data_IF_068388766254
#
_entry.id   IF_068388766254
#
_cell.length_a   1.000
_cell.length_b   1.000
_cell.length_c   1.000
_cell.angle_alpha   90.00
_cell.angle_beta   90.00
_cell.angle_gamma   90.00
#
_symmetry.space_group_name_H-M   'P 1'
#
loop_
_entity.id
_entity.type
_entity.pdbx_description
1 polymer ?
#
# COMPACT_ATOMS: atom_id res chain seq x y z
N UNK A 1 47.66 -50.99 5.26
CA UNK A 1 47.64 -49.40 5.46
C UNK A 1 46.67 -48.65 5.50
N UNK A 2 46.20 -48.29 6.68
CA UNK A 2 45.34 -47.37 6.44
C UNK A 2 45.79 -45.84 6.12
N UNK A 3 45.06 -45.23 4.73
CA UNK A 3 45.35 -43.92 4.82
C UNK A 3 44.58 -42.84 5.77
N UNK A 4 45.00 -42.37 6.66
CA UNK A 4 44.28 -41.19 7.48
C UNK A 4 43.60 -40.80 6.52
N UNK A 5 42.59 -39.82 7.00
CA UNK A 5 41.42 -39.26 6.17
C UNK A 5 41.95 -37.87 5.97
N UNK A 6 41.51 -37.22 4.82
CA UNK A 6 42.42 -35.95 4.46
C UNK A 6 41.15 -34.88 5.59
N UNK A 7 40.62 -34.94 5.91
CA UNK A 7 40.13 -33.98 7.12
C UNK A 7 39.88 -34.96 8.65
N UNK A 8 40.37 -34.55 9.57
CA UNK A 8 40.38 -35.08 11.20
C UNK A 8 38.85 -34.90 11.83
N UNK A 9 38.70 -35.06 12.53
CA UNK A 9 37.65 -34.36 13.68
C UNK A 9 37.72 -33.38 14.28
N UNK A 10 38.88 -33.02 14.24
CA UNK A 10 39.69 -32.01 14.90
C UNK A 10 39.58 -30.78 13.68
N UNK A 11 39.35 -30.81 12.71
CA UNK A 11 39.49 -29.98 11.74
C UNK A 11 38.04 -28.49 11.90
N UNK A 12 38.87 -27.67 12.17
CA UNK A 12 38.45 -26.33 13.14
C UNK A 12 37.00 -25.89 11.75
N UNK A 13 37.63 -25.93 10.23
CA UNK A 13 37.31 -25.05 9.59
C UNK A 13 35.53 -25.82 9.11
N UNK A 14 35.72 -27.38 9.37
CA UNK A 14 34.68 -28.36 9.30
C UNK A 14 33.63 -27.67 10.41
N UNK A 15 33.97 -28.11 11.22
CA UNK A 15 33.07 -27.56 12.72
C UNK A 15 32.72 -26.02 12.61
N UNK A 16 33.89 -25.23 12.31
CA UNK A 16 32.57 -24.06 12.25
C UNK A 16 31.78 -24.06 11.13
N UNK A 17 31.83 -24.74 9.76
CA UNK A 17 30.27 -24.92 8.73
C UNK A 17 29.50 -25.45 9.74
N UNK A 18 29.78 -26.35 10.48
CA UNK A 18 28.73 -27.54 10.77
C UNK A 18 27.95 -26.80 11.87
N UNK A 19 28.78 -25.97 12.79
CA UNK A 19 28.16 -25.37 13.92
C UNK A 19 27.20 -23.93 13.10
N UNK A 20 27.20 -23.30 11.46
CA UNK A 20 27.18 -22.50 11.19
C UNK A 20 25.48 -23.11 10.48
N UNK A 21 26.03 -24.36 9.82
CA UNK A 21 24.61 -24.70 9.34
C UNK A 21 23.92 -25.18 10.29
N UNK A 22 23.96 -25.99 11.81
CA UNK A 22 23.23 -26.09 12.83
C UNK A 22 22.61 -24.66 13.35
N UNK A 23 23.31 -23.57 13.13
CA UNK A 23 22.86 -22.26 13.54
C UNK A 23 21.49 -21.86 12.43
N UNK A 24 21.61 -22.21 11.50
CA UNK A 24 20.57 -21.74 10.33
C UNK A 24 19.75 -22.63 10.46
N UNK A 25 19.71 -23.39 10.48
CA UNK A 25 18.06 -24.76 10.28
C UNK A 25 17.68 -24.90 11.51
N UNK A 26 18.20 -24.20 12.82
CA UNK A 26 18.33 -23.96 14.01
C UNK A 26 17.05 -23.19 14.41
N UNK A 27 16.94 -22.16 13.33
CA UNK A 27 15.79 -21.06 13.69
C UNK A 27 14.65 -21.34 13.39
N UNK A 28 13.59 -21.25 13.88
CA UNK A 28 12.25 -20.92 13.66
C UNK A 28 11.95 -19.55 13.74
N UNK A 29 11.25 -18.81 12.43
CA UNK A 29 10.55 -17.99 12.33
C UNK A 29 9.04 -18.09 12.34
N UNK A 30 8.15 -17.96 12.83
CA UNK A 30 6.72 -17.29 13.19
C UNK A 30 6.13 -16.44 12.50
N UNK A 31 5.71 -16.24 11.34
CA UNK A 31 4.68 -15.02 10.88
C UNK A 31 3.49 -14.57 11.50
N UNK A 32 3.10 -13.76 11.89
CA UNK A 32 1.81 -13.36 12.54
C UNK A 32 1.31 -13.03 11.46
N UNK A 33 0.17 -13.18 11.35
CA UNK A 33 -1.08 -12.71 10.02
C UNK A 33 -2.22 -12.13 11.00
N UNK A 34 -2.57 -12.25 12.18
CA UNK A 34 -3.65 -12.18 12.76
C UNK A 34 -4.09 -13.51 13.39
N UNK A 35 -5.35 -14.01 12.76
CA UNK A 35 -5.62 -14.83 13.07
C UNK A 35 -4.89 -16.20 12.67
N UNK A 36 -4.17 -15.88 11.40
CA UNK A 36 -3.34 -17.05 10.70
C UNK A 36 -1.96 -16.92 11.29
N UNK A 37 -1.27 -18.09 11.21
CA UNK A 37 0.26 -17.93 11.60
C UNK A 37 0.98 -18.72 10.17
N UNK A 38 2.20 -18.25 9.86
CA UNK A 38 3.04 -19.20 8.77
C UNK A 38 4.56 -19.39 9.42
N UNK A 39 5.33 -20.85 9.34
CA UNK A 39 6.03 -21.11 9.92
C UNK A 39 7.26 -21.56 9.21
N UNK A 40 8.37 -20.67 9.20
CA UNK A 40 9.58 -21.15 8.42
C UNK A 40 10.68 -21.80 9.45
N UNK A 41 10.87 -23.44 9.03
CA UNK A 41 11.40 -24.09 9.66
C UNK A 41 12.65 -24.12 9.52
N UNK A 42 13.61 -25.08 9.76
CA UNK A 42 14.93 -25.67 9.53
C UNK A 42 14.93 -26.88 8.21
N UNK A 43 13.51 -27.41 8.30
CA UNK A 43 13.54 -28.06 6.64
C UNK A 43 13.32 -27.31 5.50
N UNK A 44 12.75 -26.10 5.43
CA UNK A 44 12.99 -25.05 4.89
C UNK A 44 14.48 -24.67 4.06
N UNK A 45 14.55 -24.12 5.13
CA UNK A 45 15.75 -23.37 5.54
C UNK A 45 17.32 -23.96 5.26
N UNK A 46 17.25 -25.34 5.39
CA UNK A 46 18.44 -26.23 4.83
C UNK A 46 18.30 -26.45 3.27
N UNK A 47 17.06 -26.23 2.72
CA UNK A 47 17.27 -26.55 0.60
C UNK A 47 17.70 -25.27 0.27
N UNK A 48 17.92 -24.04 1.27
CA UNK A 48 18.23 -22.70 1.00
C UNK A 48 20.09 -22.73 0.98
N UNK A 49 20.62 -23.88 1.46
CA UNK A 49 21.76 -23.93 1.91
C UNK A 49 22.83 -24.52 1.18
N UNK A 50 23.66 -23.93 0.44
CA UNK A 50 24.80 -24.88 -0.23
C UNK A 50 26.66 -24.44 0.59
N UNK A 51 27.07 -25.31 0.16
CA UNK A 51 28.74 -24.70 0.73
C UNK A 51 29.06 -23.25 -0.58
N UNK A 52 29.50 -22.67 -0.30
CA UNK A 52 29.74 -21.22 -0.49
C UNK A 52 31.55 -21.58 -1.20
N UNK A 53 31.84 -20.47 -1.61
CA UNK A 53 33.46 -20.18 -1.63
C UNK A 53 34.51 -20.36 -0.32
N UNK A 54 35.52 -20.63 -0.33
CA UNK A 54 36.36 -20.52 1.11
C UNK A 54 35.34 -20.94 2.32
N UNK A 55 35.07 -22.35 1.94
CA UNK A 55 34.13 -23.45 3.16
C UNK A 55 33.79 -22.95 3.77
N UNK A 56 32.56 -21.66 3.44
CA UNK A 56 31.58 -20.67 4.37
C UNK A 56 30.50 -21.27 3.76
N UNK A 57 29.16 -21.38 4.67
CA UNK A 57 27.70 -21.23 4.28
C UNK A 57 27.44 -20.21 3.55
N UNK A 58 26.70 -20.55 2.20
CA UNK A 58 26.20 -19.81 1.05
C UNK A 58 24.96 -19.75 1.04
N UNK A 59 23.65 -19.13 1.34
CA UNK A 59 22.46 -18.63 1.27
C UNK A 59 22.03 -18.67 -0.19
N UNK A 60 20.75 -19.53 -0.49
CA UNK A 60 20.40 -18.95 -1.86
C UNK A 60 19.27 -17.96 -1.54
N UNK A 61 19.94 -16.80 -1.91
CA UNK A 61 18.47 -15.44 -1.73
C UNK A 61 17.41 -15.43 -2.76
N UNK A 62 17.84 -16.03 -3.87
CA UNK A 62 16.23 -16.68 -5.10
C UNK A 62 15.87 -17.15 -4.78
N UNK A 63 15.91 -18.52 -3.52
CA UNK A 63 14.79 -19.91 -3.50
C UNK A 63 14.35 -18.64 -1.81
N UNK A 64 15.28 -17.54 -1.14
CA UNK A 64 14.40 -17.03 0.03
C UNK A 64 13.45 -15.91 -0.27
N UNK A 65 13.91 -15.31 -1.63
CA UNK A 65 12.84 -14.30 -2.43
C UNK A 65 11.60 -15.26 -2.98
N UNK A 66 11.63 -16.29 -3.57
CA UNK A 66 10.74 -17.41 -4.04
C UNK A 66 9.52 -17.86 -2.53
N UNK A 67 10.68 -17.82 -1.52
CA UNK A 67 9.55 -18.50 -0.04
C UNK A 67 8.90 -17.07 -0.14
N UNK A 68 9.55 -15.87 0.01
CA UNK A 68 8.75 -14.44 0.61
C UNK A 68 7.65 -14.64 -0.16
N UNK A 69 7.83 -14.38 -1.95
CA UNK A 69 6.26 -14.62 -3.10
C UNK A 69 5.45 -15.25 -2.22
N UNK A 70 5.64 -16.41 -1.96
CA UNK A 70 4.40 -17.58 -1.42
C UNK A 70 3.37 -16.49 -0.42
N UNK A 71 4.09 -16.40 0.51
CA UNK A 71 3.94 -15.20 1.59
C UNK A 71 2.98 -14.06 0.86
N UNK A 72 3.68 -13.01 -0.02
CA UNK A 72 2.66 -12.14 -0.27
C UNK A 72 1.97 -12.66 -1.79
N UNK A 73 1.83 -13.78 -1.94
CA UNK A 73 0.74 -14.07 -3.01
C UNK A 73 -0.50 -14.24 -2.20
N UNK A 74 -0.27 -14.92 -0.79
CA UNK A 74 -1.27 -15.45 0.16
C UNK A 74 -1.84 -14.35 1.35
N UNK A 75 -1.14 -13.48 1.50
CA UNK A 75 -1.68 -12.48 2.71
C UNK A 75 -1.32 -10.55 1.93
N UNK A 76 -0.85 -10.38 0.58
CA UNK A 76 -1.17 -9.18 -0.04
C UNK A 76 -2.16 -8.92 -0.07
N UNK A 77 -3.07 -7.78 0.11
CA UNK A 77 -4.57 -7.40 0.90
C UNK A 77 -4.61 -6.07 -0.68
N UNK A 78 -3.38 -5.30 -0.24
CA UNK A 78 -3.43 -3.64 -1.40
C UNK A 78 -3.67 -4.22 -2.90
N UNK A 79 -4.31 -3.59 -3.67
CA UNK A 79 -4.94 -3.41 -4.58
C UNK A 79 -5.85 -4.41 -5.12
N UNK A 80 -6.26 -5.24 -4.33
CA UNK A 80 -7.35 -6.03 -4.00
C UNK A 80 -8.50 -5.28 -3.82
N UNK A 81 -10.14 -5.81 -4.77
CA UNK A 81 -11.10 -5.54 -4.23
C UNK A 81 -11.79 -5.79 -2.64
N UNK A 82 -12.45 -4.46 -2.72
CA UNK A 82 -12.75 -4.87 -1.20
C UNK A 82 -14.48 -5.03 -1.14
N UNK A 83 -15.07 -5.51 -0.20
CA UNK A 83 -16.52 -5.76 0.13
C UNK A 83 -16.64 -4.41 0.73
N UNK A 84 -18.02 -3.89 0.83
CA UNK A 84 -18.19 -3.06 1.52
C UNK A 84 -19.43 -2.97 2.37
N UNK A 85 -20.25 -3.18 2.99
CA UNK A 85 -21.73 -3.40 3.84
C UNK A 85 -21.89 -1.65 4.07
N UNK A 86 -22.01 -0.61 2.55
CA UNK A 86 -22.33 0.29 3.14
C UNK A 86 -23.40 1.27 4.37
N UNK A 87 -23.68 2.26 4.27
CA UNK A 87 -23.94 2.95 5.74
C UNK A 87 -25.68 3.04 5.15
N UNK A 88 -25.82 2.47 4.00
CA UNK A 88 -27.23 2.45 3.43
C UNK A 88 -27.74 1.30 3.30
N UNK A 89 -26.77 -0.13 4.19
CA UNK A 89 -27.19 -1.55 3.93
C UNK A 89 -27.19 -2.08 2.28
N UNK A 90 -26.72 -1.79 1.85
CA UNK A 90 -26.44 -2.50 0.13
C UNK A 90 -24.66 -2.78 0.38
N UNK A 91 -24.54 -4.34 0.29
CA UNK A 91 -23.04 -4.41 -0.06
C UNK A 91 -22.54 -4.04 -1.61
N UNK A 92 -20.77 -3.76 -1.36
CA UNK A 92 -20.94 -2.79 -2.83
C UNK A 92 -19.21 -3.83 -2.74
N UNK A 93 -18.63 -3.83 -4.42
CA UNK A 93 -16.92 -4.24 -4.31
C UNK A 93 -16.45 -2.40 -4.53
N UNK A 94 -16.15 -2.31 -3.74
CA UNK A 94 -14.62 -1.35 -4.16
C UNK A 94 -13.56 -1.71 -4.61
N UNK A 95 -13.90 -1.49 -5.98
CA UNK A 95 -11.90 -1.92 -7.32
C UNK A 95 -11.43 -0.80 -7.56
N UNK A 96 -10.17 -1.02 -7.24
CA UNK A 96 -8.83 0.19 -7.44
C UNK A 96 -8.69 0.65 -6.22
N UNK A 97 -7.70 1.73 -6.20
CA UNK A 97 -6.71 1.90 -5.08
C UNK A 97 -5.29 1.09 -5.04
N UNK A 98 -5.06 1.62 -3.56
CA UNK A 98 -3.74 1.20 -3.39
C UNK A 98 -4.07 0.38 -1.49
N UNK A 99 -5.14 0.12 -1.08
CA UNK A 99 -5.11 0.00 0.43
C UNK A 99 -4.92 -1.35 0.52
N UNK A 100 -4.51 -1.29 1.46
CA UNK A 100 -4.22 -2.97 2.26
C UNK A 100 -2.47 -3.35 2.57
N UNK A 101 -2.58 -4.53 3.41
CA UNK A 101 -1.64 -5.15 3.60
C UNK A 101 -0.41 -5.72 1.96
N UNK A 102 0.68 -5.14 2.14
CA UNK A 102 1.95 -5.51 0.98
C UNK A 102 3.26 -5.62 1.66
N UNK A 103 3.87 -7.08 1.53
CA UNK A 103 4.89 -7.34 2.10
C UNK A 103 6.20 -6.77 1.03
N UNK A 104 7.02 -6.10 1.66
CA UNK A 104 8.20 -5.40 1.33
C UNK A 104 8.86 -7.10 0.94
N UNK A 105 9.01 -7.61 -0.28
CA UNK A 105 9.82 -8.61 -0.32
C UNK A 105 11.52 -8.17 -0.53
N UNK A 106 11.90 -7.17 -1.14
CA UNK A 106 13.06 -7.20 -0.85
C UNK A 106 13.87 -7.09 0.75
N UNK A 107 13.06 -6.07 1.69
CA UNK A 107 13.31 -5.96 2.92
C UNK A 107 12.98 -7.26 4.05
N UNK A 108 12.08 -8.14 3.43
CA UNK A 108 12.10 -9.09 4.28
C UNK A 108 12.73 -10.33 3.62
N UNK A 109 13.68 -10.53 2.53
CA UNK A 109 14.53 -11.49 2.28
C UNK A 109 15.64 -10.38 3.28
N UNK A 110 15.92 -9.48 3.22
CA UNK A 110 17.36 -8.88 4.07
C UNK A 110 16.76 -9.42 5.93
N UNK A 111 15.58 -9.36 5.91
CA UNK A 111 15.07 -9.52 7.63
C UNK A 111 15.56 -11.00 8.04
N UNK A 112 14.78 -11.67 6.78
CA UNK A 112 15.11 -13.23 7.43
C UNK A 112 16.84 -13.90 6.96
N UNK A 113 17.30 -13.14 6.29
CA UNK A 113 18.75 -13.36 6.58
C UNK A 113 19.72 -12.84 7.87
N UNK A 114 19.21 -11.42 8.54
CA UNK A 114 19.26 -11.42 9.75
C UNK A 114 18.65 -12.27 10.68
N UNK A 115 17.51 -12.55 10.49
CA UNK A 115 17.19 -13.39 11.48
C UNK A 115 18.07 -14.88 11.46
N UNK A 116 18.46 -15.54 10.46
CA UNK A 116 19.22 -16.56 10.43
C UNK A 116 20.45 -16.70 11.10
N UNK A 117 21.43 -15.28 10.67
CA UNK A 117 22.47 -14.52 11.17
C UNK A 117 22.39 -15.16 12.97
N UNK A 118 20.93 -14.32 13.31
CA UNK A 118 21.15 -14.41 14.77
C UNK A 118 20.92 -15.17 15.73
N UNK A 119 20.66 -16.32 14.85
CA UNK A 119 20.14 -17.79 15.17
C UNK A 119 19.23 -17.90 16.32
N UNK A 120 18.33 -17.21 16.48
CA UNK A 120 17.37 -17.16 17.67
C UNK A 120 16.25 -17.25 16.88
N UNK A 121 14.94 -18.35 17.54
CA UNK A 121 13.72 -18.41 17.28
C UNK A 121 12.97 -16.89 17.29
N UNK A 122 11.87 -16.59 16.44
CA UNK A 122 11.44 -15.21 16.19
C UNK A 122 10.12 -15.31 16.18
N UNK A 123 9.01 -14.71 16.71
CA UNK A 123 7.64 -14.29 16.03
C UNK A 123 7.51 -12.92 16.07
N UNK A 124 7.28 -12.79 14.84
CA UNK A 124 6.80 -11.38 14.11
C UNK A 124 5.93 -11.17 12.49
N UNK A 125 5.43 -9.98 12.38
CA UNK A 125 4.90 -9.71 11.14
C UNK A 125 6.02 -9.72 9.86
N UNK A 126 5.84 -10.12 8.77
CA UNK A 126 6.45 -9.83 7.62
C UNK A 126 6.85 -8.28 7.72
N UNK A 127 8.41 -7.93 7.19
CA UNK A 127 8.43 -6.64 6.39
C UNK A 127 7.34 -6.12 5.78
N UNK A 128 6.73 -4.64 5.71
CA UNK A 128 5.62 -4.42 5.20
C UNK A 128 5.80 -3.22 4.11
N UNK A 129 5.52 -3.04 2.97
CA UNK A 129 5.72 -1.89 2.32
C UNK A 129 4.64 -0.89 2.64
N UNK A 130 3.13 -1.73 2.85
CA UNK A 130 1.87 -0.93 3.12
C UNK A 130 1.17 -1.83 4.36
N UNK A 131 0.92 -1.32 5.05
CA UNK A 131 -0.16 -1.75 6.00
C UNK A 131 -1.24 -1.16 5.90
N UNK A 132 -2.23 -2.30 6.88
CA UNK A 132 -4.13 -1.84 6.85
C UNK A 132 -4.17 -1.88 8.32
N UNK A 133 -5.64 -1.67 8.18
CA UNK A 133 -6.35 -1.73 9.47
C UNK A 133 -6.11 -3.00 10.22
N UNK A 134 -6.92 -4.13 9.93
CA UNK A 134 -6.91 -5.27 10.52
C UNK A 134 -6.47 -6.96 9.34
N UNK A 135 -6.21 -7.62 10.15
CA UNK A 135 -5.79 -8.70 9.55
C UNK A 135 -7.25 -9.82 9.45
N UNK A 136 -8.00 -9.40 9.74
CA UNK A 136 -9.10 -9.91 9.84
C UNK A 136 -10.12 -9.79 8.45
N UNK A 137 -11.86 -10.16 8.69
CA UNK A 137 -12.53 -10.10 7.17
C UNK A 137 -12.33 -9.19 6.39
N UNK A 138 -12.28 -7.90 6.88
CA UNK A 138 -12.13 -6.82 5.95
C UNK A 138 -10.44 -6.10 6.58
N UNK A 139 -9.65 -5.99 5.77
CA UNK A 139 -8.36 -5.63 6.02
C UNK A 139 -8.44 -4.12 6.24
N UNK A 140 -9.43 -2.68 6.11
CA UNK A 140 -9.81 -1.88 6.80
C UNK A 140 -10.49 -1.50 8.22
N UNK A 141 -11.26 -2.98 8.48
CA UNK A 141 -11.83 -2.85 9.98
C UNK A 141 -12.78 -2.10 10.13
N UNK A 142 -12.96 -1.78 11.09
CA UNK A 142 -14.23 -0.88 11.80
C UNK A 142 -13.93 0.58 11.88
N UNK A 143 -12.51 0.68 11.22
CA UNK A 143 -12.40 2.07 11.25
C UNK A 143 -11.96 2.81 9.95
N UNK A 144 -13.01 3.61 9.26
CA UNK A 144 -12.64 3.74 7.98
C UNK A 144 -13.85 5.19 7.52
N UNK A 145 -13.23 5.64 6.84
CA UNK A 145 -13.92 7.45 5.82
C UNK A 145 -14.39 6.20 4.75
N UNK A 146 -16.15 6.40 4.68
CA UNK A 146 -16.97 5.83 2.96
C UNK A 146 -17.09 7.05 2.80
N UNK A 147 -17.17 7.21 1.34
CA UNK A 147 -17.26 8.19 0.41
C UNK A 147 -18.17 7.63 -0.65
N UNK A 148 -19.43 7.72 -0.34
CA UNK A 148 -20.62 7.46 -1.60
C UNK A 148 -20.66 8.66 -2.38
N UNK A 149 -20.14 8.13 -3.62
CA UNK A 149 -19.98 9.52 -4.61
C UNK A 149 -21.42 9.96 -5.54
N UNK A 150 -22.09 8.60 -5.74
CA UNK A 150 -23.96 8.56 -6.03
C UNK A 150 -24.87 9.86 -5.02
N UNK A 151 -24.70 9.20 -4.02
CA UNK A 151 -25.21 10.51 -2.94
C UNK A 151 -24.77 11.60 -2.39
N UNK A 152 -23.35 11.61 -2.84
CA UNK A 152 -22.38 12.72 -2.19
C UNK A 152 -22.86 12.96 -0.84
N UNK A 153 -22.43 11.86 -0.03
CA UNK A 153 -22.44 11.78 1.22
C UNK A 153 -21.31 11.09 2.19
N UNK A 154 -20.96 11.11 3.05
CA UNK A 154 -19.59 10.75 3.29
C UNK A 154 -20.09 10.48 4.91
N UNK A 155 -19.39 9.03 5.11
CA UNK A 155 -19.55 8.91 7.00
C UNK A 155 -18.08 8.83 6.99
N UNK A 156 -18.29 8.80 8.03
CA UNK A 156 -16.39 8.22 8.86
C UNK A 156 -16.55 7.39 10.18
N UNK A 157 -15.99 6.29 10.33
CA UNK A 157 -16.84 5.01 11.55
C UNK A 157 -15.00 5.28 12.14
N UNK A 158 -14.57 5.13 13.36
CA UNK A 158 -13.81 4.52 14.23
C UNK A 158 -14.29 3.64 15.17
N UNK A 159 -13.48 2.79 15.68
CA UNK A 159 -13.96 1.71 15.91
C UNK A 159 -15.63 0.74 16.26
N UNK A 160 -16.13 0.99 14.75
CA UNK A 160 -17.55 0.60 14.47
C UNK A 160 -18.55 1.73 14.74
N UNK A 161 -17.82 2.94 15.16
CA UNK A 161 -19.04 3.61 15.95
C UNK A 161 -18.92 4.94 14.31
N UNK A 162 -20.37 5.27 13.97
CA UNK A 162 -20.21 6.60 13.53
C UNK A 162 -19.66 7.99 14.39
N UNK A 163 -18.98 8.61 13.98
CA UNK A 163 -18.47 9.76 14.26
C UNK A 163 -18.40 11.23 13.93
N UNK A 164 -18.70 11.05 12.22
CA UNK A 164 -19.40 12.13 11.36
C UNK A 164 -20.03 11.66 10.47
N UNK A 165 -20.89 12.61 9.88
CA UNK A 165 -21.54 12.19 8.43
C UNK A 165 -22.03 13.91 8.36
N UNK A 166 -21.50 13.15 6.43
CA UNK A 166 -21.81 15.30 6.01
C UNK A 166 -22.04 14.88 4.15
N UNK A 167 -22.78 15.89 4.01
CA UNK A 167 -22.81 15.80 2.47
C UNK A 167 -21.76 16.40 1.83
N UNK A 168 -20.75 16.38 1.08
CA UNK A 168 -20.16 16.80 0.00
C UNK A 168 -20.27 16.94 -1.26
N UNK A 169 -19.33 18.42 -1.99
CA UNK A 169 -19.04 17.73 -3.35
C UNK A 169 -17.97 17.37 -3.82
N UNK A 170 -17.81 16.18 -4.90
CA UNK A 170 -17.07 15.78 -5.57
C UNK A 170 -16.71 16.41 -6.35
N UNK A 171 -15.85 15.67 -7.55
CA UNK A 171 -14.97 15.94 -9.04
C UNK A 171 -16.25 16.48 -9.97
N UNK A 172 -15.83 17.52 -10.93
CA UNK A 172 -16.91 18.26 -11.36
C UNK A 172 -16.70 17.08 -12.79
N UNK A 173 -17.94 16.56 -12.88
CA UNK A 173 -18.12 15.17 -13.93
C UNK A 173 -18.13 16.11 -15.43
N UNK A 174 -18.88 17.10 -15.77
CA UNK A 174 -19.08 17.90 -17.20
C UNK A 174 -17.55 18.44 -17.29
N UNK A 175 -16.45 18.88 -16.64
CA UNK A 175 -15.04 19.01 -16.93
C UNK A 175 -14.25 17.85 -16.93
N UNK A 176 -14.45 16.72 -16.82
CA UNK A 176 -13.59 15.71 -16.81
C UNK A 176 -12.93 14.97 -15.45
N UNK A 177 -13.32 16.29 -14.78
CA UNK A 177 -12.28 16.00 -13.05
C UNK A 177 -13.43 14.84 -11.90
N UNK A 178 -13.73 13.80 -12.36
CA UNK A 178 -14.61 12.81 -11.44
C UNK A 178 -13.49 12.16 -10.53
N UNK A 179 -14.11 12.63 -9.20
CA UNK A 179 -13.17 11.70 -8.51
C UNK A 179 -13.09 10.69 -8.36
N UNK A 180 -11.94 9.62 -8.25
CA UNK A 180 -11.62 8.20 -8.63
C UNK A 180 -11.84 7.41 -7.72
N UNK A 181 -12.48 6.27 -7.54
CA UNK A 181 -13.50 5.37 -7.30
C UNK A 181 -12.00 4.30 -6.90
N UNK A 182 -11.94 3.92 -5.49
CA UNK A 182 -11.19 2.74 -5.03
C UNK A 182 -10.68 2.63 -3.13
N UNK A 183 -10.05 1.82 -2.89
CA UNK A 183 -9.92 1.99 -1.63
C UNK A 183 -8.32 2.45 -1.55
N UNK A 184 -8.28 3.77 -0.36
CA UNK A 184 -7.52 4.52 -0.30
C UNK A 184 -6.80 4.55 1.17
N UNK A 185 -5.80 5.16 1.63
CA UNK A 185 -5.13 5.11 2.43
C UNK A 185 -5.12 6.79 2.44
N UNK A 186 -4.96 7.23 4.06
CA UNK A 186 -4.76 8.77 4.10
C UNK A 186 -3.50 8.97 4.12
N UNK A 187 -2.84 9.59 3.21
CA UNK A 187 -1.58 9.52 2.98
C UNK A 187 -0.58 10.63 3.80
N UNK A 188 -1.45 11.20 4.54
CA UNK A 188 -1.28 12.12 5.61
C UNK A 188 -1.73 13.33 5.77
N UNK A 189 -2.01 14.17 7.09
CA UNK A 189 -2.45 15.40 7.16
C UNK A 189 -2.25 16.61 7.64
N UNK A 190 -2.69 18.06 7.35
CA UNK A 190 -1.91 19.12 7.18
C UNK A 190 -2.81 19.84 7.80
N UNK A 191 -2.44 21.27 8.29
CA UNK A 191 -3.41 22.42 8.27
C UNK A 191 -2.75 23.67 7.66
N UNK A 192 -4.12 24.89 6.96
CA UNK A 192 -3.61 26.08 6.35
C UNK A 192 -2.66 25.55 5.14
N UNK A 193 -3.31 24.26 4.24
CA UNK A 193 -2.40 24.14 3.14
C UNK A 193 -3.10 25.20 1.99
N UNK A 194 -2.18 25.62 0.96
CA UNK A 194 -2.77 25.97 -0.34
C UNK A 194 -2.74 24.84 -1.66
N UNK A 195 -3.89 24.40 -2.03
CA UNK A 195 -4.51 23.52 -3.18
C UNK A 195 -3.52 24.66 -4.56
N UNK A 196 -2.78 23.90 -5.18
CA UNK A 196 -2.08 24.57 -6.48
C UNK A 196 -3.23 23.99 -7.73
N UNK A 197 -3.47 23.87 -9.09
CA UNK A 197 -3.40 23.42 -10.03
C UNK A 197 -3.07 24.56 -11.35
N UNK A 198 -2.99 24.12 -12.72
CA UNK A 198 -3.33 24.86 -14.05
C UNK A 198 -3.42 26.17 -14.00
N UNK A 199 -4.54 26.45 -13.03
CA UNK A 199 -5.46 27.79 -13.16
C UNK A 199 -6.05 28.09 -11.94
N UNK A 200 -5.66 27.30 -10.75
CA UNK A 200 -6.23 27.87 -9.40
C UNK A 200 -5.10 27.79 -8.36
N UNK A 201 -5.38 28.55 -7.45
CA UNK A 201 -4.89 28.80 -5.98
C UNK A 201 -5.57 28.69 -4.57
N UNK A 202 -5.86 27.90 -4.67
CA UNK A 202 -7.04 28.00 -3.39
C UNK A 202 -6.71 27.47 -1.86
N UNK A 203 -6.75 28.69 -0.58
CA UNK A 203 -5.92 28.03 0.40
C UNK A 203 -6.93 27.28 1.07
N UNK A 204 -6.63 26.30 2.02
CA UNK A 204 -7.89 25.55 2.90
C UNK A 204 -7.34 25.39 3.89
N UNK A 205 -8.35 24.95 5.14
CA UNK A 205 -7.75 24.66 6.83
C UNK A 205 -7.28 23.37 6.75
N UNK A 206 -7.90 22.39 6.36
CA UNK A 206 -7.73 21.09 6.80
C UNK A 206 -7.47 20.55 5.67
N UNK A 207 -6.16 19.97 5.23
CA UNK A 207 -6.01 18.93 3.89
C UNK A 207 -5.93 17.64 4.42
N UNK A 208 -6.09 16.83 3.42
CA UNK A 208 -6.33 15.07 3.99
C UNK A 208 -6.36 14.40 2.56
N UNK A 209 -5.03 14.59 1.91
CA UNK A 209 -4.77 13.52 0.26
C UNK A 209 -4.79 12.69 0.71
N UNK A 210 -5.81 11.54 0.00
CA UNK A 210 -5.74 10.17 0.00
C UNK A 210 -5.09 9.41 -1.53
N UNK A 211 -5.36 10.35 -2.21
CA UNK A 211 -4.60 9.94 -3.80
C UNK A 211 -4.20 10.76 -4.65
N UNK A 212 -2.98 10.94 -4.69
CA UNK A 212 -2.07 11.71 -5.11
C UNK A 212 -2.44 13.39 -4.65
N UNK A 213 -2.97 14.25 -5.39
CA UNK A 213 -3.96 15.46 -5.74
C UNK A 213 -4.54 15.63 -5.42
N UNK A 214 -5.86 14.33 -4.87
CA UNK A 214 -7.00 14.23 -4.39
C UNK A 214 -6.98 13.67 -3.08
N UNK A 215 -8.30 14.75 -2.11
CA UNK A 215 -7.53 15.06 -1.23
C UNK A 215 -9.35 15.19 -0.60
N UNK A 216 -9.68 15.03 1.12
CA UNK A 216 -10.96 15.89 1.47
C UNK A 216 -10.17 16.88 2.07
N UNK A 217 -11.29 17.90 2.26
CA UNK A 217 -10.93 19.00 2.51
C UNK A 217 -11.97 20.65 2.48
N UNK A 218 -12.24 21.42 3.82
CA UNK A 218 -12.94 22.12 4.05
C UNK A 218 -13.05 22.71 2.52
N UNK A 219 -14.22 23.44 2.25
CA UNK A 219 -14.78 24.35 1.28
C UNK A 219 -15.51 25.39 1.61
N UNK A 220 -15.09 26.90 2.47
CA UNK A 220 -15.57 27.47 2.77
C UNK A 220 -16.07 28.41 1.97
N UNK A 221 -15.66 28.92 0.36
CA UNK A 221 -16.30 29.03 -0.29
C UNK A 221 -17.44 28.73 -0.93
N UNK A 222 -18.32 27.16 -0.47
CA UNK A 222 -19.35 26.64 -0.95
C UNK A 222 -20.64 27.23 0.45
N UNK A 223 -21.71 27.58 0.11
CA UNK A 223 -22.83 27.27 0.83
C UNK A 223 -23.98 26.34 0.67
N UNK A 224 -23.70 25.59 -0.20
CA UNK A 224 -24.35 23.80 -0.30
C UNK A 224 -23.60 23.14 -1.09
N UNK A 225 -24.01 21.65 -0.15
CA UNK A 225 -23.01 20.68 -0.13
C UNK A 225 -24.12 19.43 -0.86
N UNK A 226 -23.80 18.85 -1.41
CA UNK A 226 -24.58 17.23 -1.67
C UNK A 226 -25.23 17.68 -3.15
N UNK A 227 -26.29 16.64 -3.41
CA UNK A 227 -27.10 16.14 -4.38
C UNK A 227 -26.15 16.43 -5.84
N UNK A 228 -26.94 17.11 -7.05
CA UNK A 228 -26.21 17.39 -8.23
C UNK A 228 -24.92 18.08 -8.17
N UNK A 229 -24.75 18.83 -7.61
CA UNK A 229 -23.84 20.44 -7.99
C UNK A 229 -22.69 19.73 -8.40
N UNK A 230 -22.14 18.30 -8.04
CA UNK A 230 -20.79 17.61 -8.68
C UNK A 230 -20.90 17.44 -10.38
N UNK A 231 -22.42 17.53 -10.75
CA UNK A 231 -22.28 17.52 -11.99
C UNK A 231 -21.81 18.03 -12.79
N UNK A 232 -21.79 19.55 -12.76
CA UNK A 232 -21.23 20.93 -13.24
C UNK A 232 -20.63 22.05 -12.46
N UNK A 233 -20.60 21.64 -11.28
CA UNK A 233 -20.06 22.89 -10.58
C UNK A 233 -19.33 22.09 -9.56
N UNK A 234 -18.54 20.93 -9.45
CA UNK A 234 -17.78 19.76 -8.73
C UNK A 234 -16.12 20.88 -8.47
N UNK A 235 -15.67 20.16 -7.80
CA UNK A 235 -13.98 20.16 -7.77
C UNK A 235 -13.46 19.83 -9.01
N UNK A 236 -12.29 19.98 -8.54
CA UNK A 236 -11.10 19.24 -9.66
C UNK A 236 -10.51 17.77 -9.22
N UNK A 237 -11.57 17.02 -8.32
CA UNK A 237 -11.46 15.77 -7.91
C UNK A 237 -11.43 15.98 -6.72
N UNK A 238 -11.31 16.59 -5.71
CA UNK A 238 -11.14 16.40 -4.11
C UNK A 238 -12.97 16.55 -3.80
N UNK A 239 -12.80 16.04 -2.32
CA UNK A 239 -13.73 16.22 -1.67
C UNK A 239 -13.94 17.53 -1.12
N UNK A 240 -15.01 18.21 -1.25
CA UNK A 240 -14.71 19.80 -0.81
C UNK A 240 -16.03 19.41 0.20
N UNK A 241 -15.88 19.49 1.72
CA UNK A 241 -16.63 19.47 2.97
C UNK A 241 -16.98 20.87 3.30
N UNK A 242 -17.71 21.14 4.18
CA UNK A 242 -18.39 21.94 5.35
C UNK A 242 -17.14 22.43 6.15
N UNK A 243 -16.80 23.28 6.62
CA UNK A 243 -15.54 23.41 7.73
C UNK A 243 -15.59 22.57 8.69
N UNK A 244 -17.25 22.47 9.43
CA UNK A 244 -17.36 21.90 10.84
C UNK A 244 -16.71 20.11 10.37
N UNK A 245 -17.20 19.64 9.80
CA UNK A 245 -17.10 18.21 8.91
C UNK A 245 -15.30 18.29 8.69
N UNK A 246 -15.28 18.30 7.88
CA UNK A 246 -13.40 18.53 7.42
C UNK A 246 -12.62 18.74 9.21
N UNK A 247 -12.93 19.56 10.36
CA UNK A 247 -12.57 20.22 11.10
C UNK A 247 -12.55 18.35 11.96
N UNK A 248 -13.68 18.16 11.82
CA UNK A 248 -13.82 16.74 12.77
C UNK A 248 -13.28 15.39 12.29
N UNK A 249 -13.61 15.45 11.04
CA UNK A 249 -12.54 14.44 9.49
C UNK A 249 -11.28 14.68 10.59
N UNK A 250 -10.09 16.14 10.00
CA UNK A 250 -8.88 16.01 10.94
C UNK A 250 -8.62 15.72 12.16
N UNK A 251 -9.34 15.83 13.01
CA UNK A 251 -8.98 15.48 14.41
C UNK A 251 -9.18 14.27 14.76
N UNK A 252 -9.89 13.19 13.58
CA UNK A 252 -10.50 12.08 13.87
C UNK A 252 -8.95 10.76 13.00
N UNK A 253 -8.94 11.29 12.25
CA UNK A 253 -8.45 10.40 11.39
C UNK A 253 -6.53 10.47 11.49
N UNK A 254 -5.90 9.70 10.79
CA UNK A 254 -4.36 9.78 10.92
C UNK A 254 -3.84 8.98 9.24
N UNK A 255 -2.67 9.05 8.99
CA UNK A 255 -1.82 8.78 7.95
C UNK A 255 -2.56 7.07 7.96
N UNK A 256 -2.45 6.40 6.95
CA UNK A 256 -3.33 5.36 6.87
C UNK A 256 -4.63 5.02 7.07
N UNK A 257 -5.30 6.13 7.72
CA UNK A 257 -6.65 5.84 8.30
C UNK A 257 -7.24 4.91 6.32
N UNK A 258 -8.21 4.10 6.24
CA UNK A 258 -9.18 3.25 5.18
C UNK A 258 -9.33 4.45 4.89
N UNK A 259 -9.95 4.96 3.49
CA UNK A 259 -10.82 5.42 2.52
C UNK A 259 -10.96 5.40 1.42
N UNK A 260 -12.54 4.45 1.56
CA UNK A 260 -13.15 3.84 0.92
C UNK A 260 -14.34 4.85 -0.36
N UNK A 261 -13.81 4.93 -1.45
CA UNK A 261 -14.36 6.11 -2.31
C UNK A 261 -15.34 5.31 -3.38
N UNK A 262 -16.61 4.81 -3.40
CA UNK A 262 -17.46 4.17 -4.38
C UNK A 262 -18.96 4.83 -4.83
N UNK A 263 -19.07 3.91 -5.48
CA UNK A 263 -20.64 4.09 -6.20
C UNK A 263 -21.05 3.47 -6.45
N UNK A 264 -22.66 3.57 -5.88
CA UNK A 264 -23.95 2.60 -5.81
C UNK A 264 -24.42 2.00 -6.97
N UNK A 265 -24.32 0.72 -7.20
CA UNK A 265 -25.08 0.01 -8.36
C UNK A 265 -25.67 0.96 -9.14
N UNK A 266 -25.73 0.69 -10.57
CA UNK A 266 -26.27 1.15 -11.66
C UNK A 266 -26.21 3.12 -11.60
N UNK A 267 -25.30 3.56 -11.02
CA UNK A 267 -24.85 4.59 -10.88
C UNK A 267 -23.86 4.70 -12.19
N UNK A 268 -23.61 4.84 -13.23
CA UNK A 268 -22.68 4.86 -13.88
C UNK A 268 -22.82 6.47 -15.05
N UNK A 269 -22.48 7.60 -13.98
CA UNK A 269 -22.19 8.82 -14.67
C UNK A 269 -21.41 8.67 -16.05
N UNK A 270 -21.78 9.09 -16.84
CA UNK A 270 -21.21 9.53 -18.32
C UNK A 270 -20.18 9.80 -18.26
N UNK A 271 -19.27 9.48 -17.53
CA UNK A 271 -17.75 8.94 -17.52
C UNK A 271 -17.52 8.92 -19.19
N UNK A 272 -16.70 10.34 -19.28
CA UNK A 272 -15.76 10.68 -20.24
C UNK A 272 -14.44 9.43 -19.81
N UNK A 273 -14.56 8.37 -20.39
CA UNK A 273 -13.85 7.27 -20.02
C UNK A 273 -12.30 8.02 -20.64
N UNK A 274 -11.77 8.32 -19.45
CA UNK A 274 -9.97 8.51 -19.73
C UNK A 274 -9.52 7.10 -20.34
N UNK A 275 -8.86 7.07 -21.72
CA UNK A 275 -8.80 6.21 -22.48
C UNK A 275 -7.86 5.14 -21.12
N UNK A 276 -8.59 3.74 -21.52
CA UNK A 276 -7.98 2.92 -20.59
C UNK A 276 -6.77 2.47 -20.99
N UNK A 277 -6.18 2.81 -20.10
CA UNK A 277 -4.63 2.70 -20.45
C UNK A 277 -3.90 1.16 -21.08
N UNK A 278 -3.82 1.69 -22.33
CA UNK A 278 -2.97 0.41 -23.17
C UNK A 278 -1.48 -0.02 -22.56
N UNK A 279 -1.09 -0.93 -22.85
CA UNK A 279 0.17 -1.56 -22.44
C UNK A 279 1.44 -0.97 -23.10
N UNK A 280 1.10 -0.02 -23.71
CA UNK A 280 2.49 1.02 -24.70
C UNK A 280 2.02 2.47 -23.39
N UNK A 281 1.19 2.70 -22.88
CA UNK A 281 1.25 3.78 -22.04
C UNK A 281 1.42 3.73 -21.16
N UNK A 282 1.27 2.41 -20.21
CA UNK A 282 1.56 1.71 -19.32
C UNK A 282 3.47 1.48 -18.87
N UNK A 283 3.86 1.11 -19.68
CA UNK A 283 5.28 0.66 -20.00
C UNK A 283 6.17 2.71 -19.90
N UNK A 284 4.92 2.88 -20.66
CA UNK A 284 5.91 4.84 -21.18
C UNK A 284 5.93 5.31 -19.34
N UNK A 285 4.81 5.44 -18.90
CA UNK A 285 4.55 5.57 -17.74
C UNK A 285 5.43 5.08 -16.23
N UNK A 286 6.02 4.23 -16.74
CA UNK A 286 6.71 3.48 -15.60
C UNK A 286 8.39 4.24 -16.40
N UNK A 287 8.60 4.02 -17.40
CA UNK A 287 9.58 4.50 -18.45
C UNK A 287 10.28 6.10 -17.71
N UNK A 288 9.26 6.60 -17.51
CA UNK A 288 9.49 8.30 -17.07
C UNK A 288 9.79 8.42 -15.46
N UNK A 289 9.24 7.77 -14.66
CA UNK A 289 9.97 7.55 -13.40
C UNK A 289 11.25 8.17 -12.95
N UNK A 290 12.30 7.73 -14.12
CA UNK A 290 13.42 7.58 -13.92
C UNK A 290 14.44 7.25 -12.52
N UNK A 291 15.16 8.17 -12.12
CA UNK A 291 15.91 8.46 -10.77
C UNK A 291 14.60 8.43 -9.41
N UNK A 292 14.33 8.13 -8.85
CA UNK A 292 13.77 7.50 -7.82
C UNK A 292 13.55 8.73 -6.42
N UNK A 293 12.96 9.69 -6.75
CA UNK A 293 12.85 10.78 -5.33
C UNK A 293 11.84 10.84 -4.76
N UNK A 294 11.31 11.83 -3.49
CA UNK A 294 10.27 11.77 -2.45
C UNK A 294 9.61 12.65 -3.72
N UNK A 295 9.79 13.32 -4.52
CA UNK A 295 8.31 13.98 -5.32
C UNK A 295 8.05 13.08 -6.87
N UNK A 296 8.94 11.86 -7.07
CA UNK A 296 8.24 10.46 -8.06
C UNK A 296 7.16 10.04 -7.09
N UNK A 297 6.32 10.55 -6.40
CA UNK A 297 5.27 9.85 -5.32
C UNK A 297 4.48 9.67 -6.60
N UNK A 298 3.78 10.54 -7.02
CA UNK A 298 2.79 11.28 -8.04
C UNK A 298 2.35 10.06 -9.27
N UNK A 299 3.88 10.52 -10.16
CA UNK A 299 3.97 9.51 -10.83
C UNK A 299 4.07 8.24 -10.88
N UNK A 300 4.90 7.43 -9.83
CA UNK A 300 5.00 5.89 -9.43
C UNK A 300 3.52 5.64 -8.95
N UNK A 301 2.58 6.30 -8.52
CA UNK A 301 1.18 6.35 -7.69
C UNK A 301 0.57 6.13 -9.44
N UNK A 302 0.69 7.24 -10.32
CA UNK A 302 0.04 6.86 -11.55
C UNK A 302 0.10 6.00 -12.53
N UNK A 303 1.59 4.96 -12.52
CA UNK A 303 2.30 4.60 -13.66
C UNK A 303 1.53 3.12 -12.63
N UNK A 304 1.28 2.67 -11.31
CA UNK A 304 0.37 1.73 -10.37
C UNK A 304 -0.49 1.87 -10.95
N UNK A 305 -1.88 2.86 -10.88
CA UNK A 305 -3.27 2.55 -11.47
C UNK A 305 -3.41 2.66 -12.86
N UNK A 306 -2.48 3.09 -13.90
CA UNK A 306 -2.35 2.35 -15.29
C UNK A 306 -2.65 1.04 -15.10
N UNK A 307 -1.18 0.77 -14.83
CA UNK A 307 -1.41 -0.72 -14.52
C UNK A 307 -1.96 -1.91 -14.05
N UNK A 308 -2.72 -1.39 -13.00
CA UNK A 308 -3.88 -2.52 -12.49
C UNK A 308 -5.32 -1.88 -13.30
N UNK A 309 -5.47 -0.76 -13.81
CA UNK A 309 -6.39 -0.93 -14.94
C UNK A 309 -6.47 -1.99 -16.23
N UNK A 310 -5.28 -2.48 -16.64
CA UNK A 310 -5.43 -3.71 -17.54
C UNK A 310 -5.93 -4.73 -17.30
N UNK A 311 -6.53 -5.46 -17.76
CA UNK A 311 -6.75 -6.72 -18.08
C UNK A 311 -5.61 -7.80 -17.40
N UNK A 312 -5.78 -8.97 -17.15
CA UNK A 312 -4.64 -9.68 -16.41
C UNK A 312 -3.78 -10.10 -17.94
N UNK A 313 -4.57 -10.15 -19.20
CA UNK A 313 -3.38 -10.77 -20.56
C UNK A 313 -2.48 -9.54 -20.98
N UNK A 314 -3.24 -8.32 -20.62
CA UNK A 314 -2.57 -7.29 -21.35
C UNK A 314 -1.62 -6.88 -20.11
N UNK A 315 -1.61 -7.25 -18.11
CA UNK A 315 -0.45 -6.83 -17.61
C UNK A 315 0.72 -7.49 -17.44
N UNK A 316 0.67 -9.06 -18.25
CA UNK A 316 1.15 -9.90 -18.46
C UNK A 316 2.57 -9.32 -19.63
N UNK A 317 1.61 -8.32 -20.58
CA UNK A 317 2.89 -7.93 -21.13
C UNK A 317 3.36 -6.70 -20.98
N UNK A 318 3.57 -6.37 -19.80
CA UNK A 318 4.52 -5.26 -19.31
C UNK A 318 5.52 -5.20 -19.18
N UNK A 319 6.53 -5.37 -19.97
CA UNK A 319 7.73 -6.02 -19.81
C UNK A 319 8.90 -4.79 -18.95
N UNK A 320 8.46 -3.85 -18.53
CA UNK A 320 8.93 -3.42 -17.26
C UNK A 320 8.37 -3.18 -15.56
N UNK A 321 7.36 -3.95 -15.62
CA UNK A 321 7.10 -4.21 -14.28
C UNK A 321 7.71 -3.94 -13.16
N UNK A 322 9.07 -4.71 -13.19
CA UNK A 322 9.83 -4.84 -12.14
C UNK A 322 10.64 -3.63 -11.56
N UNK A 323 10.84 -2.57 -12.79
CA UNK A 323 11.17 -1.12 -12.48
C UNK A 323 10.37 -0.37 -12.00
N UNK A 324 8.67 -0.73 -11.48
CA UNK A 324 7.87 -0.27 -11.29
C UNK A 324 7.13 -0.35 -9.26
N UNK A 325 7.90 -1.63 -9.26
CA UNK A 325 8.49 -2.21 -8.30
C UNK A 325 9.57 -1.87 -7.62
N UNK A 326 10.77 -1.97 -8.22
CA UNK A 326 11.52 -0.89 -7.77
C UNK A 326 11.57 0.31 -7.05
N UNK A 327 10.74 1.26 -7.94
CA UNK A 327 10.50 2.30 -8.09
C UNK A 327 9.60 2.72 -6.57
N UNK A 328 8.73 1.56 -6.24
CA UNK A 328 8.07 1.96 -4.85
C UNK A 328 8.84 1.36 -3.80
N UNK A 329 9.36 0.57 -3.85
CA UNK A 329 10.20 0.35 -2.89
C UNK A 329 11.37 1.34 -2.48
N UNK A 330 11.95 1.63 -3.09
CA UNK A 330 13.11 2.95 -3.23
C UNK A 330 12.65 4.32 -2.94
N UNK A 331 11.05 4.90 -3.49
CA UNK A 331 10.13 5.49 -3.00
C UNK A 331 9.82 5.10 -1.12
N UNK A 332 9.42 3.90 -0.50
CA UNK A 332 9.18 3.89 0.83
C UNK A 332 10.45 4.04 1.58
N UNK A 333 11.37 3.63 0.91
CA UNK A 333 13.05 3.83 1.90
C UNK A 333 13.58 4.85 2.14
N UNK A 334 12.91 5.73 0.90
CA UNK A 334 13.47 7.63 1.10
C UNK A 334 12.36 8.39 1.92
N UNK A 335 11.14 7.76 2.20
CA UNK A 335 9.95 8.31 3.28
C UNK A 335 10.49 7.68 4.29
N UNK A 336 11.23 6.55 4.59
CA UNK A 336 11.59 5.87 5.75
C UNK A 336 12.74 6.87 6.55
N UNK A 337 13.69 7.39 5.69
CA UNK A 337 14.62 8.12 6.12
C UNK A 337 14.55 9.35 6.46
N UNK A 338 13.18 10.15 6.24
CA UNK A 338 12.93 11.49 6.35
C UNK A 338 12.76 11.57 8.07
N UNK A 339 13.36 12.00 8.95
CA UNK A 339 13.32 12.69 10.07
C UNK A 339 11.87 12.56 10.21
N UNK A 340 11.13 12.29 11.45
CA UNK A 340 9.84 12.97 12.07
C UNK A 340 10.06 14.39 12.08
N UNK A 341 9.77 15.07 11.62
CA UNK A 341 9.74 16.53 12.02
C UNK A 341 9.25 17.06 13.30
N UNK A 342 10.25 17.01 14.39
CA UNK A 342 9.91 16.97 15.49
C UNK A 342 9.49 18.64 15.56
N UNK A 343 7.88 18.48 16.46
CA UNK A 343 7.30 19.63 17.11
C UNK A 343 8.66 20.60 17.84
N UNK A 344 8.76 21.76 16.94
CA UNK A 344 9.64 22.61 17.58
C UNK A 344 8.40 23.88 17.55
N UNK A 345 7.84 24.43 18.91
CA UNK A 345 7.50 25.77 19.06
C UNK A 345 6.24 26.63 17.90
#
# INVERSE_FOLDING_TARGET
CYRKPAVGDDDKDLLDLIDTLNQYVGVTITYDFGDDKEVLDGTTISTWLSEGTDEKVSIDEEEVLAFVKTLAKKYNTAYSPKELKTSYGTTVTVTGGFYGWRIDNSGEVEQILADLKAGKDVEREPVYLTTANSHGEHDYGDSYVEINLTNQHLFLYKDGKLVVESDFVSGNLSKGHDTPTGAFGLTYKTMNAVLRGPDYETPVTYWMPFNGDVGMHDATWRNKFGGSIYKTGGSHGCINLPASAAKKIYETIDKGYAVLVYRMPGDNPTVVQQPQADVPSVINAISIIGPVTLESETAIVNARNMYNSLSDADKAQVTNYDTLTAAEAALAALKAQQPADGGQQ
#
